data_IF_585982740077
#
_entry.id   IF_585982740077
#
_cell.length_a   1.000
_cell.length_b   1.000
_cell.length_c   1.000
_cell.angle_alpha   90.00
_cell.angle_beta   90.00
_cell.angle_gamma   90.00
#
_symmetry.space_group_name_H-M   'P 1'
#
loop_
_entity.id
_entity.type
_entity.pdbx_description
1 polymer ?
#
# COMPACT_ATOMS: atom_id res chain seq x y z
N UNK A 1 -15.08 -28.08 -82.89
CA UNK A 1 -15.72 -27.00 -82.51
C UNK A 1 -14.87 -27.03 -81.06
N UNK A 2 -14.95 -25.56 -80.30
CA UNK A 2 -14.57 -25.46 -79.76
C UNK A 2 -13.74 -25.73 -78.12
N UNK A 3 -12.61 -25.68 -77.83
CA UNK A 3 -12.32 -25.49 -76.05
C UNK A 3 -12.38 -24.85 -75.53
N UNK A 4 -12.92 -25.38 -74.25
CA UNK A 4 -13.21 -24.54 -73.03
C UNK A 4 -12.89 -25.01 -71.73
N UNK A 5 -12.14 -26.11 -71.01
CA UNK A 5 -11.80 -26.59 -70.43
C UNK A 5 -10.52 -26.06 -69.56
N UNK A 6 -9.72 -24.66 -69.84
CA UNK A 6 -8.70 -24.36 -69.53
C UNK A 6 -9.03 -23.11 -67.65
N UNK A 7 -10.13 -23.25 -67.31
CA UNK A 7 -10.33 -22.46 -66.07
C UNK A 7 -10.95 -22.86 -64.61
N UNK A 8 -10.92 -24.03 -64.10
CA UNK A 8 -10.96 -24.54 -62.80
C UNK A 8 -9.11 -25.08 -62.24
N UNK A 9 -8.93 -23.68 -62.41
CA UNK A 9 -7.25 -23.89 -61.57
C UNK A 9 -6.70 -21.98 -61.12
N UNK A 10 -7.80 -21.48 -60.31
CA UNK A 10 -7.05 -20.50 -59.61
C UNK A 10 -8.25 -19.94 -58.32
N UNK A 11 -9.48 -20.54 -58.34
CA UNK A 11 -10.13 -20.44 -57.82
C UNK A 11 -10.29 -21.03 -56.06
N UNK A 12 -9.74 -22.11 -56.08
CA UNK A 12 -9.45 -23.45 -54.83
C UNK A 12 -8.28 -23.29 -53.80
N UNK A 13 -7.28 -23.16 -54.94
CA UNK A 13 -6.10 -22.60 -54.02
C UNK A 13 -5.94 -20.85 -53.48
N UNK A 14 -6.42 -20.13 -53.85
CA UNK A 14 -7.07 -18.83 -53.28
C UNK A 14 -7.95 -18.83 -51.94
N UNK A 15 -8.85 -19.81 -52.08
CA UNK A 15 -9.67 -20.42 -50.90
C UNK A 15 -8.57 -20.85 -49.44
N UNK A 16 -7.75 -21.89 -50.00
CA UNK A 16 -7.12 -22.90 -49.37
C UNK A 16 -5.61 -21.59 -48.46
N UNK A 17 -5.37 -20.61 -49.17
CA UNK A 17 -4.43 -19.57 -48.44
C UNK A 17 -5.20 -19.03 -47.49
N UNK A 18 -6.45 -18.48 -47.30
CA UNK A 18 -6.83 -17.72 -46.74
C UNK A 18 -7.76 -18.15 -45.51
N UNK A 19 -7.84 -19.82 -45.34
CA UNK A 19 -8.19 -20.36 -44.36
C UNK A 19 -6.54 -20.79 -43.54
N UNK A 20 -5.68 -20.27 -43.89
CA UNK A 20 -4.25 -20.91 -43.19
C UNK A 20 -3.80 -19.82 -42.09
N UNK A 21 -4.27 -18.45 -42.28
CA UNK A 21 -4.11 -17.22 -41.57
C UNK A 21 -4.97 -17.14 -40.30
N UNK A 22 -6.23 -17.59 -40.29
CA UNK A 22 -7.00 -17.73 -39.32
C UNK A 22 -6.86 -19.22 -38.37
N UNK A 23 -6.49 -20.45 -38.57
CA UNK A 23 -5.64 -21.08 -38.09
C UNK A 23 -4.51 -21.18 -37.26
N UNK A 24 -3.96 -19.62 -37.17
CA UNK A 24 -2.98 -20.03 -36.65
C UNK A 24 -2.73 -18.69 -35.22
N UNK A 25 -3.76 -17.77 -35.79
CA UNK A 25 -4.37 -17.13 -34.56
C UNK A 25 -5.07 -17.98 -33.02
N UNK A 26 -5.06 -19.11 -33.19
CA UNK A 26 -5.96 -19.73 -32.17
C UNK A 26 -4.69 -20.41 -31.12
N UNK A 27 -3.25 -20.25 -31.50
CA UNK A 27 -2.51 -20.43 -30.38
C UNK A 27 -1.40 -19.51 -29.79
N UNK A 28 -1.69 -18.16 -29.84
CA UNK A 28 -1.15 -16.85 -29.31
C UNK A 28 -2.41 -16.14 -28.60
N UNK A 29 -2.26 -17.04 -27.32
CA UNK A 29 -3.15 -16.35 -26.78
C UNK A 29 -3.33 -16.92 -25.27
N UNK A 30 -2.95 -17.91 -24.85
CA UNK A 30 -2.76 -18.12 -23.23
C UNK A 30 -1.81 -17.19 -22.46
N UNK A 31 -2.52 -16.10 -22.33
CA UNK A 31 -1.46 -15.11 -21.86
C UNK A 31 -1.90 -15.49 -20.20
N UNK A 32 -0.74 -16.64 -20.32
CA UNK A 32 -1.40 -17.08 -18.32
C UNK A 32 -1.46 -15.72 -17.37
N UNK A 33 -2.44 -15.41 -17.03
CA UNK A 33 -2.92 -14.50 -15.90
C UNK A 33 -1.93 -15.32 -15.21
N UNK A 34 -0.91 -14.01 -14.81
CA UNK A 34 -0.46 -14.32 -13.64
C UNK A 34 -1.77 -14.06 -12.37
N UNK A 35 -2.25 -14.64 -12.37
CA UNK A 35 -3.23 -14.65 -11.58
C UNK A 35 -2.45 -14.06 -9.85
N UNK A 36 -2.01 -13.12 -9.80
CA UNK A 36 -0.92 -12.77 -8.38
C UNK A 36 -2.20 -13.36 -7.52
N UNK A 37 -2.06 -14.57 -6.95
CA UNK A 37 -2.48 -15.45 -5.84
C UNK A 37 -1.84 -14.22 -4.68
N UNK A 38 -3.25 -13.51 -4.32
CA UNK A 38 -2.80 -12.49 -3.07
C UNK A 38 -2.18 -13.49 -1.73
N UNK A 39 -1.74 -13.82 -1.96
CA UNK A 39 -1.44 -14.58 -0.94
C UNK A 39 -1.83 -13.85 0.79
N UNK A 40 -2.10 -14.53 1.19
CA UNK A 40 -2.97 -14.36 2.12
C UNK A 40 -1.70 -13.67 3.15
N UNK A 41 -2.25 -12.38 3.77
CA UNK A 41 -1.19 -11.83 4.96
C UNK A 41 -0.58 -12.88 5.79
N UNK A 42 0.68 -12.83 6.20
CA UNK A 42 1.23 -13.92 7.05
C UNK A 42 0.54 -13.74 8.16
N UNK A 43 -0.19 -14.96 9.22
CA UNK A 43 -0.49 -14.39 10.22
C UNK A 43 0.51 -14.27 11.47
N UNK A 44 1.82 -14.88 11.15
CA UNK A 44 2.84 -14.37 12.08
C UNK A 44 3.08 -13.58 12.10
N UNK A 45 2.85 -12.21 11.07
CA UNK A 45 3.09 -11.03 11.20
C UNK A 45 1.90 -9.76 12.41
N UNK A 46 0.54 -10.54 12.14
CA UNK A 46 -0.29 -9.70 12.79
C UNK A 46 0.03 -9.86 14.40
N UNK A 47 -0.50 -8.46 15.20
CA UNK A 47 0.42 -8.43 16.51
C UNK A 47 1.24 -6.94 16.81
N UNK A 48 1.36 -6.96 17.85
CA UNK A 48 2.03 -5.35 18.61
C UNK A 48 3.40 -5.47 17.56
N UNK A 49 3.78 -4.33 17.25
CA UNK A 49 5.27 -3.85 16.64
C UNK A 49 5.56 -2.93 17.26
N UNK A 50 6.45 -2.56 18.41
CA UNK A 50 6.87 -1.63 18.96
C UNK A 50 8.37 -1.66 19.38
N UNK A 51 9.10 -0.10 19.07
CA UNK A 51 9.93 0.20 19.78
C UNK A 51 10.53 0.47 20.81
N UNK A 52 11.33 -0.04 21.51
CA UNK A 52 11.82 -0.03 22.97
C UNK A 52 11.06 0.93 23.59
N UNK A 53 11.00 2.31 23.48
CA UNK A 53 11.23 3.26 24.54
C UNK A 53 9.04 3.30 25.05
N UNK A 54 8.71 2.27 24.06
CA UNK A 54 6.91 2.28 23.85
C UNK A 54 6.50 3.58 23.24
N UNK A 55 7.37 4.38 22.61
CA UNK A 55 6.68 5.66 22.19
C UNK A 55 6.45 5.50 20.55
N UNK A 56 6.76 4.40 19.86
CA UNK A 56 6.40 4.33 18.70
C UNK A 56 6.04 2.55 18.43
N UNK A 57 4.85 2.17 17.75
CA UNK A 57 4.17 1.23 17.69
C UNK A 57 3.11 1.22 16.52
N UNK A 58 3.17 0.11 15.99
CA UNK A 58 2.22 -0.75 15.00
C UNK A 58 1.48 -2.00 15.90
N UNK A 59 0.17 -2.12 15.22
CA UNK A 59 -0.94 -3.11 15.70
C UNK A 59 -1.62 -3.37 14.30
N UNK A 60 -1.17 -4.92 14.27
CA UNK A 60 -1.80 -5.20 12.41
C UNK A 60 -3.01 -6.85 13.23
N UNK A 61 -4.04 -6.61 12.48
CA UNK A 61 -4.36 -7.79 12.72
C UNK A 61 -3.91 -9.37 11.80
N UNK A 62 -4.88 -10.69 11.56
CA UNK A 62 -4.64 -11.85 10.94
C UNK A 62 -5.27 -11.24 9.52
N UNK A 63 -5.49 -10.49 9.15
CA UNK A 63 -5.67 -10.07 7.71
C UNK A 63 -4.59 -8.94 7.20
N UNK A 64 -3.58 -8.72 8.12
CA UNK A 64 -2.75 -7.61 7.58
C UNK A 64 -3.80 -5.95 8.24
N UNK A 65 -4.38 -5.73 8.12
CA UNK A 65 -5.19 -4.62 8.56
C UNK A 65 -4.61 -3.51 9.34
N UNK A 66 -4.53 -2.50 9.70
CA UNK A 66 -3.77 -1.45 10.62
C UNK A 66 -4.89 -1.32 11.76
N UNK A 67 -4.85 -1.91 12.92
CA UNK A 67 -5.51 -1.87 14.04
C UNK A 67 -5.11 -0.76 14.83
N UNK A 68 -4.06 -0.34 15.04
CA UNK A 68 -3.63 1.05 15.75
C UNK A 68 -1.80 1.35 15.75
N UNK A 69 -2.00 2.67 15.76
CA UNK A 69 -0.47 3.05 15.48
C UNK A 69 0.20 4.37 16.36
N UNK A 70 1.21 4.32 16.97
CA UNK A 70 1.32 5.38 17.92
C UNK A 70 2.97 5.91 17.26
N UNK A 71 2.67 7.31 17.41
CA UNK A 71 3.18 8.58 16.73
C UNK A 71 4.55 8.62 17.95
N UNK A 72 6.50 8.89 17.12
CA UNK A 72 7.20 8.92 17.65
C UNK A 72 7.02 9.98 19.49
N UNK A 73 5.93 10.80 19.11
CA UNK A 73 5.84 11.87 20.06
C UNK A 73 4.84 11.05 21.53
N UNK A 74 4.58 10.19 21.50
CA UNK A 74 4.25 8.87 21.99
C UNK A 74 2.13 9.00 22.01
N UNK A 75 1.77 9.43 21.07
CA UNK A 75 0.47 9.55 20.79
C UNK A 75 -0.22 8.27 20.50
N UNK A 76 -1.45 7.61 20.49
CA UNK A 76 -1.70 6.79 20.21
C UNK A 76 -3.44 7.00 19.87
N UNK A 77 -3.41 6.77 18.47
CA UNK A 77 -4.42 6.71 17.28
C UNK A 77 -5.13 4.92 17.36
N UNK A 78 -6.36 4.92 18.00
CA UNK A 78 -7.22 3.58 17.57
C UNK A 78 -8.22 3.84 16.84
N UNK A 79 -7.89 4.26 15.62
CA UNK A 79 -8.91 4.32 14.71
C UNK A 79 -9.24 3.98 13.54
N UNK A 80 -10.25 2.97 13.30
CA UNK A 80 -10.00 2.20 11.84
C UNK A 80 -10.41 3.25 10.70
N UNK A 81 -9.71 2.96 9.34
CA UNK A 81 -9.46 3.75 8.11
C UNK A 81 -11.09 4.31 8.30
N UNK A 82 -10.69 5.95 7.78
CA UNK A 82 -11.82 6.28 7.50
C UNK A 82 -12.25 7.53 8.76
N UNK A 83 -11.94 6.89 9.98
CA UNK A 83 -12.60 6.92 11.26
C UNK A 83 -11.91 8.30 11.64
N UNK A 84 -12.41 9.09 12.40
CA UNK A 84 -11.98 10.09 13.23
C UNK A 84 -11.42 10.21 14.37
N UNK A 85 -10.32 10.76 14.77
CA UNK A 85 -9.45 10.72 16.45
C UNK A 85 -9.49 12.46 16.62
N UNK A 86 -10.07 12.71 18.20
CA UNK A 86 -10.21 14.24 18.40
C UNK A 86 -9.42 13.93 19.90
N UNK A 87 -8.82 15.04 20.23
CA UNK A 87 -8.11 14.96 21.73
C UNK A 87 -8.18 16.62 22.18
N UNK A 88 -8.12 16.77 23.25
CA UNK A 88 -7.70 18.22 23.79
C UNK A 88 -8.79 19.05 23.89
N UNK A 89 -9.66 18.93 24.80
CA UNK A 89 -11.48 19.11 24.93
C UNK A 89 -10.95 20.87 25.34
N UNK A 90 -9.87 21.56 25.84
CA UNK A 90 -9.92 22.41 26.70
C UNK A 90 -10.12 23.97 25.74
N UNK A 91 -10.79 25.09 26.16
CA UNK A 91 -10.89 26.46 25.53
C UNK A 91 -8.99 26.83 24.76
N UNK A 92 -9.21 26.48 23.46
CA UNK A 92 -8.34 27.58 22.66
C UNK A 92 -6.87 26.05 22.43
N UNK A 93 -7.51 24.78 22.80
CA UNK A 93 -6.54 23.62 22.27
C UNK A 93 -7.11 22.13 21.44
N UNK A 94 -6.99 21.79 20.75
CA UNK A 94 -7.49 20.90 20.31
C UNK A 94 -6.28 19.84 18.72
N UNK A 95 -6.44 19.25 18.76
CA UNK A 95 -6.15 17.44 18.04
C UNK A 95 -7.65 16.90 17.39
N UNK A 96 -7.51 16.90 15.94
CA UNK A 96 -8.40 16.82 15.13
C UNK A 96 -7.49 15.85 14.18
N UNK A 97 -8.22 14.51 13.83
CA UNK A 97 -7.57 13.55 12.75
C UNK A 97 -8.48 12.77 12.30
N UNK A 98 -8.71 13.06 10.50
CA UNK A 98 -9.19 11.79 9.77
C UNK A 98 -8.25 11.16 9.34
N UNK A 99 -8.49 9.93 9.57
CA UNK A 99 -7.41 8.57 9.17
C UNK A 99 -7.96 8.39 7.94
N UNK A 100 -6.76 8.55 6.86
CA UNK A 100 -7.01 7.98 5.45
C UNK A 100 -6.94 6.39 4.72
N UNK A 101 -6.50 6.29 3.45
CA UNK A 101 -5.86 4.48 3.64
C UNK A 101 -4.61 4.29 4.02
N UNK A 102 -4.72 3.32 4.90
CA UNK A 102 -3.46 2.84 5.36
C UNK A 102 -3.31 1.28 4.79
N UNK A 103 -2.55 1.42 3.62
CA UNK A 103 -2.31 0.04 2.91
C UNK A 103 -1.66 -0.66 4.25
N UNK A 104 -1.38 -1.91 4.28
CA UNK A 104 0.08 -2.78 4.60
C UNK A 104 0.35 -3.74 3.65
N UNK A 105 1.59 -3.57 2.92
CA UNK A 105 2.06 -4.57 2.45
C UNK A 105 3.24 -5.20 2.76
N UNK A 106 3.05 -6.81 2.18
CA UNK A 106 4.30 -7.64 2.63
C UNK A 106 4.62 -8.66 1.50
N UNK A 107 5.82 -8.44 0.88
CA UNK A 107 6.71 -9.29 0.06
C UNK A 107 7.13 -10.84 0.48
N UNK A 108 7.18 -11.41 0.70
CA UNK A 108 7.48 -12.51 1.40
C UNK A 108 8.64 -13.13 0.90
N UNK A 109 9.20 -13.18 -0.77
CA UNK A 109 10.73 -13.12 -1.02
C UNK A 109 11.41 -12.36 -0.51
N UNK A 110 11.49 -11.32 0.00
CA UNK A 110 12.19 -10.28 0.66
C UNK A 110 11.88 -10.09 2.23
N UNK A 111 11.02 -10.51 2.46
CA UNK A 111 10.32 -10.32 4.23
C UNK A 111 10.10 -8.90 4.06
N UNK A 112 9.98 -7.85 3.12
CA UNK A 112 9.67 -6.47 3.24
C UNK A 112 8.33 -6.19 3.73
N UNK A 113 8.15 -5.45 5.11
CA UNK A 113 6.67 -5.29 5.58
C UNK A 113 6.79 -3.67 5.37
N UNK A 114 5.68 -2.84 4.84
CA UNK A 114 5.32 -1.49 4.32
C UNK A 114 3.98 -1.72 5.16
N UNK A 115 4.11 -0.18 6.14
CA UNK A 115 3.11 0.02 6.36
C UNK A 115 2.88 1.36 6.07
N UNK A 116 1.71 1.86 5.77
CA UNK A 116 1.43 3.56 5.33
C UNK A 116 0.72 3.97 6.41
N UNK A 117 0.61 4.74 7.05
CA UNK A 117 -0.09 5.86 7.62
C UNK A 117 -0.45 6.80 7.05
N UNK A 118 -1.97 7.48 6.30
CA UNK A 118 -2.18 8.28 5.68
C UNK A 118 -3.81 8.70 6.63
N UNK A 119 -3.43 10.46 6.94
CA UNK A 119 -4.25 11.78 7.33
C UNK A 119 -4.61 12.58 6.21
N UNK A 120 -5.97 12.47 5.97
CA UNK A 120 -6.72 13.04 5.04
C UNK A 120 -7.10 14.70 5.18
N UNK A 121 -6.85 14.47 6.32
CA UNK A 121 -6.78 15.62 7.34
C UNK A 121 -6.30 15.51 9.00
N UNK A 122 -5.73 16.55 9.14
CA UNK A 122 -4.96 16.90 10.55
C UNK A 122 -5.62 18.40 10.68
N UNK A 123 -5.73 18.76 12.26
CA UNK A 123 -5.28 20.00 12.87
C UNK A 123 -5.52 19.82 13.99
N UNK A 124 -4.64 20.65 14.59
CA UNK A 124 -3.53 20.89 15.44
C UNK A 124 -3.97 22.58 16.31
N UNK A 125 -5.21 23.30 17.08
CA UNK A 125 -5.07 24.48 17.92
C UNK A 125 -3.98 24.32 18.80
N UNK A 126 -3.90 25.38 19.41
CA UNK A 126 -3.29 25.79 20.67
C UNK A 126 -3.07 27.37 20.64
N UNK A 127 -2.96 27.71 21.41
CA UNK A 127 -3.24 29.01 21.97
C UNK A 127 -2.21 30.34 20.95
N UNK A 128 -2.64 30.69 20.41
CA UNK A 128 -1.29 31.65 19.26
C UNK A 128 -1.04 30.81 17.96
N UNK A 129 -1.89 29.50 18.13
CA UNK A 129 -1.30 28.79 16.76
C UNK A 129 -2.28 27.28 16.60
N UNK A 130 -2.52 27.76 15.43
CA UNK A 130 -3.28 26.69 14.48
C UNK A 130 -2.39 26.40 12.82
N UNK A 131 -2.73 24.78 12.96
CA UNK A 131 -1.65 23.97 11.78
C UNK A 131 -2.74 22.96 11.45
N UNK A 132 -3.04 23.10 10.22
CA UNK A 132 -3.76 21.97 9.77
C UNK A 132 -3.24 21.37 7.88
N UNK A 133 -3.52 20.58 7.64
CA UNK A 133 -3.12 20.28 6.32
C UNK A 133 -3.09 18.31 6.41
N UNK A 134 -1.92 17.58 5.57
CA UNK A 134 -2.22 16.10 5.91
C UNK A 134 -0.93 16.24 5.69
N UNK A 135 -1.02 14.41 6.45
CA UNK A 135 0.20 13.84 6.76
C UNK A 135 0.53 12.14 6.09
N UNK A 136 1.37 11.99 5.69
CA UNK A 136 1.50 10.46 5.33
C UNK A 136 2.62 10.24 5.69
N UNK A 137 2.74 8.66 6.70
CA UNK A 137 4.21 8.48 7.49
C UNK A 137 3.94 6.87 6.61
N UNK A 138 5.38 6.62 6.15
CA UNK A 138 5.57 5.28 5.38
C UNK A 138 6.42 4.55 6.45
N UNK A 139 6.39 3.56 7.00
CA UNK A 139 7.16 2.52 7.71
C UNK A 139 7.65 1.38 6.69
N UNK A 140 8.58 1.16 6.55
CA UNK A 140 9.57 0.21 5.61
C UNK A 140 10.24 -0.44 6.09
N UNK A 141 10.44 -1.95 5.66
CA UNK A 141 11.61 -2.69 5.65
C UNK A 141 11.68 -4.38 6.07
N UNK A 142 12.86 -4.92 6.09
CA UNK A 142 12.55 -6.39 6.33
C UNK A 142 12.04 -7.06 7.71
N UNK A 143 11.39 -7.83 7.64
CA UNK A 143 11.32 -8.85 9.33
C UNK A 143 12.08 -9.71 9.49
N UNK A 144 12.67 -9.86 10.43
CA UNK A 144 13.26 -11.30 10.92
C UNK A 144 13.20 -12.74 10.41
N UNK A 145 13.88 -13.19 10.40
CA UNK A 145 13.23 -14.45 10.12
C UNK A 145 12.27 -15.40 11.21
N UNK A 146 12.87 -14.96 12.03
CA UNK A 146 12.09 -15.54 13.34
C UNK A 146 10.25 -14.55 13.24
N UNK A 147 10.27 -13.68 12.70
CA UNK A 147 9.15 -12.53 12.48
C UNK A 147 9.12 -11.92 14.08
N UNK A 148 10.66 -11.76 14.79
CA UNK A 148 10.41 -10.82 16.14
C UNK A 148 11.12 -9.75 15.78
N UNK A 149 11.72 -9.16 15.05
CA UNK A 149 11.87 -8.26 14.53
C UNK A 149 11.61 -7.30 13.49
N UNK A 150 11.63 -5.95 13.28
CA UNK A 150 11.11 -5.50 12.41
C UNK A 150 12.02 -4.16 12.52
N UNK A 151 13.25 -3.65 10.88
CA UNK A 151 13.99 -2.90 10.86
C UNK A 151 13.18 -1.86 9.66
N UNK A 152 12.78 -1.41 10.30
CA UNK A 152 11.75 0.20 9.62
C UNK A 152 12.54 1.41 9.54
N UNK A 153 12.40 1.91 7.90
CA UNK A 153 12.97 2.80 7.70
C UNK A 153 11.56 4.14 7.94
N UNK A 154 11.03 4.88 8.62
CA UNK A 154 10.39 6.18 8.61
C UNK A 154 10.11 7.02 7.58
N UNK A 155 9.56 6.82 6.39
CA UNK A 155 9.69 8.67 5.56
C UNK A 155 8.65 9.33 6.12
N UNK A 156 8.61 10.85 6.54
CA UNK A 156 6.95 11.22 6.95
C UNK A 156 7.05 12.32 5.90
N UNK A 157 6.11 12.75 4.91
CA UNK A 157 5.55 13.57 4.39
C UNK A 157 4.64 14.56 4.82
N UNK A 158 4.81 15.77 5.01
CA UNK A 158 3.90 16.57 5.51
C UNK A 158 3.34 17.96 4.38
N UNK A 159 2.08 18.39 4.05
CA UNK A 159 1.29 18.98 3.80
C UNK A 159 0.95 20.18 5.16
N UNK A 160 1.54 21.15 4.93
CA UNK A 160 0.61 22.17 5.45
C UNK A 160 -0.06 23.19 4.98
N UNK A 161 -0.96 23.90 5.20
CA UNK A 161 -2.64 24.57 4.26
C UNK A 161 -1.43 25.79 4.56
N UNK A 162 -1.51 26.82 3.71
CA UNK A 162 -0.71 28.12 3.46
C UNK A 162 0.73 28.25 3.41
N UNK A 163 1.09 26.86 3.82
CA UNK A 163 3.13 27.22 3.47
C UNK A 163 3.31 26.18 2.76
N UNK A 164 4.42 26.69 1.96
CA UNK A 164 4.82 25.89 0.77
C UNK A 164 5.25 24.05 1.26
N UNK A 165 5.14 23.55 0.38
CA UNK A 165 5.43 21.95 0.81
C UNK A 165 6.80 21.94 1.41
N UNK A 166 6.62 21.89 2.65
CA UNK A 166 8.33 21.09 3.46
C UNK A 166 8.13 20.02 3.44
N UNK A 167 8.96 19.54 2.35
CA UNK A 167 9.09 17.85 2.16
C UNK A 167 10.60 17.75 2.95
N UNK A 168 10.60 17.61 4.25
CA UNK A 168 11.73 17.47 4.83
C UNK A 168 10.99 15.84 5.21
N UNK A 169 11.98 15.27 4.26
CA UNK A 169 11.31 13.46 4.42
C UNK A 169 13.09 13.33 5.61
N UNK A 170 12.84 13.35 6.70
CA UNK A 170 13.62 12.85 7.64
C UNK A 170 13.39 11.54 7.80
N UNK A 171 14.37 10.85 7.20
CA UNK A 171 14.04 8.95 7.01
C UNK A 171 14.80 8.81 8.63
N UNK A 172 14.14 8.37 9.60
CA UNK A 172 14.14 7.87 10.95
C UNK A 172 14.27 6.25 10.86
N UNK A 173 15.29 5.60 11.16
CA UNK A 173 15.32 4.31 11.65
C UNK A 173 14.83 3.45 12.56
N UNK A 174 13.60 2.85 12.86
CA UNK A 174 13.32 2.00 13.98
C UNK A 174 13.60 0.72 13.76
N UNK A 175 14.12 0.12 15.11
CA UNK A 175 14.01 -1.31 15.31
C UNK A 175 12.55 -1.49 15.99
N UNK A 176 11.75 -2.35 15.16
CA UNK A 176 10.46 -2.38 16.01
C UNK A 176 10.36 -4.10 16.51
N UNK A 177 10.16 -4.07 18.07
CA UNK A 177 9.97 -6.02 18.48
C UNK A 177 8.50 -6.16 18.63
N UNK A 178 8.22 -7.28 18.22
CA UNK A 178 6.85 -7.94 18.43
C UNK A 178 6.98 -7.85 20.18
N UNK A 179 5.44 -7.85 20.75
CA UNK A 179 5.31 -7.89 21.43
C UNK A 179 4.20 -8.68 22.36
N UNK A 180 3.31 -8.80 21.29
CA UNK A 180 2.21 -9.50 21.73
C UNK A 180 2.01 -10.76 19.66
#
# INVERSE_FOLDING_TARGET
>A
MMNLDSRISNSALKIAFFLLSFALCLLSGCQSSVQNAQTAFPKELAGVWQVDSGRKAVELDEAGDLVSFTFAAGLKINVAQGGLHQEGQTPGSMLFMILGETPVEYDPATRNLKVTVHFDDYRIEVPGMALSGTMTEILEGTVSNDNTEWLATSTVTTTIENQPQLTDAADTRYLFRKVK
#
